data_IF_762380428349
#
_entry.id   IF_762380428349
#
_cell.length_a   1.000
_cell.length_b   1.000
_cell.length_c   1.000
_cell.angle_alpha   90.00
_cell.angle_beta   90.00
_cell.angle_gamma   90.00
#
_symmetry.space_group_name_H-M   'P 1'
#
loop_
_entity.id
_entity.type
_entity.pdbx_description
1 polymer ?
#
# COMPACT_ATOMS: atom_id res chain seq x y z
N UNK A 1 54.10 -20.26 30.18
CA UNK A 1 53.64 -20.41 28.50
C UNK A 1 51.97 -21.13 28.61
N UNK A 2 50.96 -20.44 29.27
CA UNK A 2 49.67 -20.62 29.08
C UNK A 2 49.09 -19.67 28.44
N UNK A 3 49.32 -18.33 27.85
CA UNK A 3 48.36 -17.50 27.23
C UNK A 3 48.25 -17.66 25.50
N UNK A 4 48.64 -18.82 24.97
CA UNK A 4 48.03 -19.24 23.69
C UNK A 4 47.42 -19.73 23.45
N UNK A 5 46.86 -20.87 24.30
CA UNK A 5 45.68 -22.14 24.31
C UNK A 5 44.56 -21.19 24.50
N UNK A 6 44.07 -19.64 25.07
CA UNK A 6 42.94 -18.78 25.61
C UNK A 6 42.55 -18.37 24.28
N UNK A 7 43.57 -18.09 23.19
CA UNK A 7 43.14 -17.06 21.87
C UNK A 7 43.06 -18.41 21.09
N UNK A 8 43.15 -19.09 20.80
CA UNK A 8 42.97 -20.42 20.28
C UNK A 8 41.45 -20.97 20.16
N UNK A 9 41.06 -20.85 21.76
CA UNK A 9 39.63 -21.21 22.04
C UNK A 9 38.52 -20.17 21.92
N UNK A 10 39.07 -18.83 21.89
CA UNK A 10 37.99 -17.83 21.35
C UNK A 10 38.49 -17.53 19.79
N UNK A 11 38.96 -18.03 19.10
CA UNK A 11 38.98 -18.16 17.54
C UNK A 11 38.45 -18.96 17.09
N UNK A 12 38.46 -20.47 17.69
CA UNK A 12 37.44 -21.66 17.29
C UNK A 12 36.01 -20.99 17.92
N UNK A 13 35.55 -19.97 18.76
CA UNK A 13 34.29 -20.06 18.79
C UNK A 13 33.52 -18.64 17.84
N UNK A 14 34.55 -17.99 17.95
CA UNK A 14 34.53 -16.41 17.08
C UNK A 14 33.89 -17.60 15.61
N UNK A 15 35.15 -18.14 15.06
CA UNK A 15 34.22 -19.15 13.51
C UNK A 15 33.19 -19.65 13.23
N UNK A 16 32.50 -20.47 14.97
CA UNK A 16 31.69 -21.03 14.87
C UNK A 16 30.25 -20.59 14.89
N UNK A 17 30.57 -19.14 15.47
CA UNK A 17 29.33 -18.18 15.53
C UNK A 17 29.17 -17.36 13.83
N UNK A 18 30.20 -16.90 14.29
CA UNK A 18 30.76 -16.74 12.44
C UNK A 18 29.48 -17.51 11.00
N UNK A 19 29.81 -19.18 11.21
CA UNK A 19 29.18 -19.85 10.93
C UNK A 19 28.18 -19.92 10.90
N UNK A 20 27.24 -20.12 11.84
CA UNK A 20 25.73 -20.30 12.38
C UNK A 20 25.07 -18.84 12.08
N UNK A 21 25.40 -17.50 11.81
CA UNK A 21 25.13 -16.42 11.75
C UNK A 21 25.11 -16.19 10.04
N UNK A 22 26.08 -16.73 9.21
CA UNK A 22 26.25 -16.90 7.85
C UNK A 22 24.57 -18.08 7.45
N UNK A 23 24.27 -19.06 8.17
CA UNK A 23 23.48 -20.47 8.20
C UNK A 23 22.08 -19.86 8.31
N UNK A 24 22.30 -19.24 9.25
CA UNK A 24 21.02 -18.30 9.80
C UNK A 24 20.39 -17.40 8.11
N UNK A 25 21.14 -16.78 7.73
CA UNK A 25 21.07 -15.64 6.94
C UNK A 25 20.40 -16.49 5.51
N UNK A 26 21.18 -17.80 5.48
CA UNK A 26 20.89 -17.86 3.77
C UNK A 26 19.65 -18.61 4.06
N UNK A 27 19.04 -18.87 5.85
CA UNK A 27 17.43 -19.34 5.63
C UNK A 27 16.69 -18.48 5.84
N UNK A 28 16.80 -17.04 5.71
CA UNK A 28 15.67 -16.21 5.49
C UNK A 28 14.71 -16.29 4.25
N UNK A 29 13.52 -16.59 4.40
CA UNK A 29 12.45 -16.90 3.64
C UNK A 29 12.59 -15.59 1.97
N UNK A 30 13.05 -16.11 1.20
CA UNK A 30 12.69 -15.23 -0.01
C UNK A 30 11.74 -14.80 -0.17
N UNK A 31 10.94 -14.12 0.11
CA UNK A 31 9.85 -13.63 -1.24
C UNK A 31 9.66 -13.43 -2.56
N UNK A 32 8.59 -13.80 -2.83
CA UNK A 32 8.95 -14.00 -4.53
C UNK A 32 8.45 -12.46 -4.56
N UNK A 33 9.02 -11.55 -5.47
CA UNK A 33 9.02 -10.36 -5.91
C UNK A 33 8.00 -9.65 -6.68
N UNK A 34 6.99 -9.08 -5.81
CA UNK A 34 5.97 -8.42 -6.60
C UNK A 34 6.29 -8.26 -8.03
N UNK A 35 4.73 -8.69 -9.17
CA UNK A 35 5.33 -7.68 -10.56
C UNK A 35 5.13 -6.38 -10.66
N UNK A 36 6.23 -6.34 -11.21
CA UNK A 36 6.68 -4.60 -11.57
C UNK A 36 5.72 -4.06 -12.54
N UNK A 37 5.18 -3.05 -12.30
CA UNK A 37 4.19 -2.46 -12.93
C UNK A 37 3.60 -0.92 -12.34
N UNK A 38 3.66 0.30 -13.50
CA UNK A 38 3.49 1.52 -13.24
C UNK A 38 1.97 1.92 -12.99
N UNK A 39 1.01 0.74 -12.31
CA UNK A 39 -0.12 1.02 -11.62
C UNK A 39 0.00 1.16 -10.36
N UNK A 40 -0.44 2.65 -9.92
CA UNK A 40 -0.69 2.77 -8.59
C UNK A 40 -1.02 1.89 -7.81
N UNK A 41 -1.07 1.62 -6.41
CA UNK A 41 -2.10 0.89 -5.40
C UNK A 41 -2.06 2.26 -4.28
N UNK A 42 -3.72 2.57 -4.54
CA UNK A 42 -4.01 3.36 -3.10
C UNK A 42 -4.78 2.68 -2.27
N UNK A 43 -4.45 3.28 -1.19
CA UNK A 43 -4.31 2.85 0.20
C UNK A 43 -5.71 3.85 1.06
N UNK A 44 -6.50 3.41 1.57
CA UNK A 44 -7.41 4.09 1.51
C UNK A 44 -8.06 3.39 3.50
N UNK A 45 -8.11 4.20 4.53
CA UNK A 45 -7.99 3.75 5.95
C UNK A 45 -9.57 3.90 6.25
N UNK A 46 -9.83 2.87 7.03
CA UNK A 46 -11.49 3.01 7.20
C UNK A 46 -11.96 4.14 8.54
N UNK A 47 -12.67 3.55 8.99
CA UNK A 47 -13.60 4.32 10.15
C UNK A 47 -12.15 4.47 11.27
N UNK A 48 -12.10 5.34 12.27
CA UNK A 48 -10.92 6.04 12.80
C UNK A 48 -9.31 5.68 12.27
N UNK A 49 -9.53 5.39 11.40
CA UNK A 49 -8.32 4.99 10.69
C UNK A 49 -7.31 6.17 10.60
N UNK A 50 -6.23 6.16 10.67
CA UNK A 50 -5.61 7.55 9.82
C UNK A 50 -3.92 7.21 9.70
N UNK A 51 -2.59 7.92 9.05
CA UNK A 51 -1.53 7.47 8.25
C UNK A 51 -0.62 6.47 8.59
N UNK A 52 -1.16 5.80 9.81
CA UNK A 52 -0.08 4.62 10.61
C UNK A 52 -1.20 3.74 10.11
N UNK A 53 -2.40 3.67 9.60
CA UNK A 53 -3.22 2.11 9.45
C UNK A 53 -2.33 1.33 8.47
N UNK A 54 -1.60 2.34 7.22
CA UNK A 54 -0.90 1.24 6.32
C UNK A 54 0.39 1.93 6.03
N UNK A 55 0.66 2.62 7.53
CA UNK A 55 2.13 3.29 6.82
C UNK A 55 3.13 2.10 7.35
N UNK A 56 2.98 1.08 8.07
CA UNK A 56 3.44 0.43 8.43
C UNK A 56 3.78 -1.04 7.36
N UNK A 57 2.89 -1.10 6.34
CA UNK A 57 2.82 -1.90 5.76
C UNK A 57 3.34 -1.44 4.45
N UNK A 58 3.26 -0.29 4.06
CA UNK A 58 4.11 0.51 3.26
C UNK A 58 5.38 0.55 3.16
N UNK A 59 5.74 0.91 4.52
CA UNK A 59 7.55 0.98 5.05
C UNK A 59 7.99 -0.52 4.84
N UNK A 60 7.47 -1.59 5.16
CA UNK A 60 7.97 -3.23 4.97
C UNK A 60 8.15 -3.13 3.15
N UNK A 61 7.16 -2.98 2.66
CA UNK A 61 7.38 -2.76 0.73
C UNK A 61 8.23 -2.42 0.07
N UNK A 62 8.53 -0.78 0.91
CA UNK A 62 9.53 0.03 0.20
C UNK A 62 11.45 -0.57 0.91
N UNK A 63 11.03 -0.93 2.05
CA UNK A 63 12.99 -0.95 2.81
C UNK A 63 12.93 -2.61 3.09
N UNK A 64 11.89 -3.19 2.94
CA UNK A 64 12.50 -4.92 2.96
C UNK A 64 12.23 -5.73 1.97
N UNK A 65 11.32 -5.21 1.16
CA UNK A 65 10.54 -5.87 0.10
C UNK A 65 11.39 -5.26 -1.40
N UNK A 66 11.56 -4.27 -1.16
CA UNK A 66 11.84 -3.35 -2.22
C UNK A 66 10.68 -3.65 -3.05
N UNK A 67 9.66 -3.86 -3.22
CA UNK A 67 8.28 -3.68 -3.84
C UNK A 67 7.44 -2.80 -4.40
N UNK A 68 8.17 -1.65 -3.89
CA UNK A 68 7.68 -0.28 -4.24
C UNK A 68 8.81 0.87 -3.87
N UNK A 69 8.83 1.60 -4.73
CA UNK A 69 10.00 2.73 -4.75
C UNK A 69 9.35 4.37 -4.44
N UNK A 70 7.60 4.44 -4.52
CA UNK A 70 7.38 5.91 -4.32
C UNK A 70 6.52 5.79 -3.45
N UNK A 71 5.94 6.15 -2.30
CA UNK A 71 4.80 6.72 -2.01
C UNK A 71 4.43 8.41 -1.46
N UNK A 72 3.16 8.51 -2.42
CA UNK A 72 2.78 10.22 -1.95
C UNK A 72 1.66 9.69 -1.20
N UNK A 73 1.15 10.87 -0.10
CA UNK A 73 0.06 10.79 0.84
C UNK A 73 -0.97 11.95 0.47
N UNK A 74 -2.47 11.17 0.00
CA UNK A 74 -3.46 12.64 -0.10
C UNK A 74 -3.86 12.57 1.01
N UNK A 75 -4.31 13.97 1.57
CA UNK A 75 -4.93 14.26 2.80
C UNK A 75 -6.09 14.72 2.10
N UNK A 76 -7.33 14.67 2.50
CA UNK A 76 -8.61 14.97 2.34
C UNK A 76 -9.23 15.61 3.72
N UNK A 77 -9.32 16.83 3.46
CA UNK A 77 -9.71 18.04 4.44
C UNK A 77 -11.45 17.73 4.41
N UNK A 78 -12.28 18.24 5.51
CA UNK A 78 -13.46 18.01 6.03
C UNK A 78 -14.65 18.23 5.34
N UNK A 79 -14.09 19.74 4.39
CA UNK A 79 -14.90 20.50 2.91
C UNK A 79 -15.20 19.78 1.87
N UNK A 80 -13.63 18.22 1.75
CA UNK A 80 -13.96 16.98 0.61
C UNK A 80 -12.44 17.34 -0.14
N UNK A 81 -11.82 18.84 0.48
CA UNK A 81 -10.75 19.35 -1.24
C UNK A 81 -9.59 18.05 -0.78
N UNK A 82 -9.02 17.85 -1.84
CA UNK A 82 -8.03 16.94 -1.58
C UNK A 82 -6.72 17.27 -1.80
N UNK A 83 -5.47 17.68 -0.90
CA UNK A 83 -4.38 17.75 -1.01
C UNK A 83 -3.15 16.94 -0.89
N UNK A 84 -2.20 17.22 -1.59
CA UNK A 84 -1.47 16.39 -1.92
C UNK A 84 -0.12 16.79 -1.46
N UNK A 85 0.48 15.62 -0.52
CA UNK A 85 1.59 15.67 0.34
C UNK A 85 3.00 14.59 0.06
N UNK A 86 3.98 15.34 -0.89
CA UNK A 86 5.18 14.54 -1.81
C UNK A 86 4.94 14.10 -2.87
N UNK A 87 6.07 13.73 -3.73
CA UNK A 87 5.89 13.87 -5.27
C UNK A 87 5.38 12.33 -5.78
N UNK A 88 4.43 12.39 -6.45
CA UNK A 88 4.26 11.33 -7.53
C UNK A 88 4.61 11.25 -8.74
N UNK A 89 5.45 10.10 -8.63
CA UNK A 89 6.56 9.26 -10.01
C UNK A 89 5.83 8.49 -10.66
N UNK A 90 5.21 8.92 -11.83
CA UNK A 90 4.87 7.81 -13.01
C UNK A 90 5.56 6.96 -13.12
N UNK A 91 6.84 7.56 -13.21
CA UNK A 91 7.98 6.48 -13.66
C UNK A 91 8.32 5.38 -12.88
N UNK A 92 7.84 5.38 -11.77
CA UNK A 92 8.41 4.52 -10.87
C UNK A 92 7.74 3.09 -10.36
N UNK A 93 8.11 2.45 -10.30
CA UNK A 93 7.39 0.74 -10.44
C UNK A 93 7.08 0.51 -8.97
N UNK A 94 5.74 0.33 -8.95
CA UNK A 94 4.77 -0.12 -8.00
C UNK A 94 4.32 1.43 -7.15
N UNK A 95 4.05 2.04 -7.69
CA UNK A 95 3.95 3.69 -7.21
C UNK A 95 2.65 3.58 -6.17
N UNK A 96 2.79 4.01 -4.64
CA UNK A 96 1.99 3.72 -3.63
C UNK A 96 1.24 4.72 -3.36
N UNK A 97 0.08 5.08 -2.99
CA UNK A 97 -0.48 6.06 -2.83
C UNK A 97 -1.27 6.36 -1.10
N UNK A 98 -0.89 6.55 0.04
CA UNK A 98 -1.69 6.65 0.93
C UNK A 98 -2.58 7.96 1.33
N UNK A 99 -4.02 7.74 1.30
CA UNK A 99 -5.10 8.49 1.59
C UNK A 99 -5.20 8.91 2.81
N UNK A 100 -5.20 9.78 3.53
CA UNK A 100 -5.62 10.03 4.72
C UNK A 100 -7.22 11.47 5.09
N UNK A 101 -7.90 10.49 5.69
CA UNK A 101 -9.31 11.67 6.30
C UNK A 101 -8.72 12.55 7.56
N UNK A 102 -9.17 13.60 7.28
CA UNK A 102 -8.46 14.87 8.53
C UNK A 102 -10.16 14.65 9.50
N UNK A 103 -10.90 14.01 8.65
CA UNK A 103 -12.34 13.79 9.97
C UNK A 103 -12.76 12.41 9.44
N UNK A 104 -12.01 11.08 10.14
CA UNK A 104 -11.72 10.10 10.23
C UNK A 104 -13.47 8.95 11.16
N UNK A 105 -14.24 10.35 11.04
CA UNK A 105 -15.85 9.42 12.05
C UNK A 105 -17.12 9.63 11.30
N UNK A 106 -16.86 10.15 9.65
CA UNK A 106 -17.68 10.43 8.96
C UNK A 106 -19.01 9.75 8.55
N UNK A 107 -19.88 9.80 8.05
CA UNK A 107 -20.95 9.19 7.72
C UNK A 107 -20.63 8.31 5.98
N UNK A 108 -21.69 7.56 6.17
CA UNK A 108 -21.31 6.65 4.79
C UNK A 108 -21.21 7.79 3.27
N UNK A 109 -21.85 8.36 3.39
CA UNK A 109 -22.13 9.66 2.34
C UNK A 109 -21.28 10.57 2.25
N UNK A 110 -20.82 11.05 3.18
CA UNK A 110 -19.53 12.25 3.05
C UNK A 110 -18.02 11.15 2.73
N UNK A 111 -18.37 9.77 3.06
CA UNK A 111 -17.15 9.38 2.89
C UNK A 111 -17.28 8.59 1.23
N UNK A 112 -18.05 8.41 0.58
CA UNK A 112 -18.35 8.58 -0.92
C UNK A 112 -18.39 9.69 -1.58
N UNK A 113 -18.42 10.45 -1.14
CA UNK A 113 -17.81 12.19 -1.80
C UNK A 113 -16.61 11.78 -1.44
N UNK A 114 -15.77 11.57 -0.59
CA UNK A 114 -14.43 11.64 -0.43
C UNK A 114 -13.93 10.98 -1.49
N UNK A 115 -14.02 9.49 -1.63
CA UNK A 115 -13.82 8.73 -2.37
C UNK A 115 -13.57 9.29 -3.69
N UNK A 116 -15.04 10.08 -4.62
CA UNK A 116 -14.64 10.18 -5.56
C UNK A 116 -14.07 11.73 -5.52
N UNK A 117 -13.63 12.78 -4.87
CA UNK A 117 -12.73 13.48 -5.21
C UNK A 117 -11.64 13.44 -5.06
N UNK A 118 -11.08 12.10 -4.55
CA UNK A 118 -9.61 11.25 -4.36
C UNK A 118 -9.44 10.67 -5.97
N UNK A 119 -10.57 10.05 -6.24
CA UNK A 119 -10.35 9.17 -7.86
C UNK A 119 -10.37 10.56 -9.04
N UNK A 120 -11.46 11.76 -8.91
CA UNK A 120 -11.42 12.52 -9.83
C UNK A 120 -10.35 13.38 -9.54
N UNK A 121 -9.57 13.77 -8.90
CA UNK A 121 -8.04 14.11 -8.36
C UNK A 121 -7.16 13.17 -9.00
N UNK A 122 -6.88 11.68 -8.67
CA UNK A 122 -6.02 10.92 -9.47
C UNK A 122 -5.99 10.77 -11.07
N UNK A 123 -7.21 11.03 -11.55
CA UNK A 123 -7.19 10.83 -13.05
C UNK A 123 -7.25 12.58 -13.76
N UNK A 124 -7.18 12.99 -13.08
CA UNK A 124 -7.29 14.78 -13.88
C UNK A 124 -5.66 14.67 -13.52
N UNK A 125 -4.85 15.56 -11.85
CA UNK A 125 -4.18 15.68 -12.14
C UNK A 125 -2.83 14.78 -12.12
N UNK A 126 -2.76 13.22 -11.95
CA UNK A 126 -1.80 12.36 -11.73
C UNK A 126 -1.82 11.27 -13.21
N UNK A 127 -3.09 12.16 -13.93
CA UNK A 127 -2.87 11.26 -15.12
C UNK A 127 -3.39 9.47 -15.15
N UNK A 128 -3.80 9.26 -13.65
CA UNK A 128 -4.39 7.76 -13.54
C UNK A 128 -5.05 7.48 -14.13
N UNK A 129 -4.90 6.17 -15.52
CA UNK A 129 -5.95 5.68 -15.85
C UNK A 129 -6.72 4.43 -15.39
N UNK A 130 -6.31 3.76 -14.68
CA UNK A 130 -5.90 2.48 -13.92
C UNK A 130 -5.33 2.34 -12.41
N UNK A 131 -5.99 2.35 -11.38
CA UNK A 131 -5.38 2.09 -9.78
C UNK A 131 -6.03 0.93 -9.50
N UNK A 132 -5.14 0.05 -8.61
CA UNK A 132 -5.39 -0.52 -7.09
C UNK A 132 -5.85 -0.33 -6.07
N UNK A 133 -7.02 -0.33 -5.78
CA UNK A 133 -7.62 0.36 -4.69
C UNK A 133 -7.63 -0.54 -3.43
N UNK A 134 -7.45 -0.37 -2.26
CA UNK A 134 -7.21 -1.26 -1.11
C UNK A 134 -7.61 -0.19 -0.30
N UNK A 135 -9.01 -0.56 0.35
CA UNK A 135 -9.35 -0.04 1.56
C UNK A 135 -9.90 -1.41 3.12
N UNK A 136 -10.25 -0.59 3.85
CA UNK A 136 -10.53 -1.30 5.16
C UNK A 136 -11.88 -0.44 5.69
N UNK A 137 -12.92 -0.13 4.67
CA UNK A 137 -14.01 0.47 5.34
C UNK A 137 -15.19 -0.82 5.87
N UNK A 138 -15.42 -0.64 7.50
CA UNK A 138 -16.48 -0.90 8.81
C UNK A 138 -16.38 -2.67 8.56
N UNK A 139 -15.45 -3.03 9.23
CA UNK A 139 -15.35 -4.53 9.75
C UNK A 139 -15.66 -5.73 8.68
N UNK A 140 -14.39 -6.35 8.47
CA UNK A 140 -14.75 -7.66 7.84
C UNK A 140 -15.18 -7.76 6.43
N UNK A 141 -14.76 -6.90 5.52
CA UNK A 141 -15.04 -7.03 4.01
C UNK A 141 -13.87 -6.35 3.45
N UNK A 142 -13.06 -7.03 2.42
CA UNK A 142 -12.00 -7.31 1.72
C UNK A 142 -12.16 -6.50 0.52
N UNK A 143 -12.54 -5.27 -0.23
CA UNK A 143 -12.69 -5.09 -1.49
C UNK A 143 -11.57 -4.57 -1.85
N UNK A 144 -11.33 -5.27 -3.23
CA UNK A 144 -10.29 -5.39 -4.62
C UNK A 144 -11.29 -4.25 -5.55
N UNK A 145 -11.04 -3.47 -5.38
CA UNK A 145 -11.66 -2.24 -6.21
C UNK A 145 -10.72 -2.20 -7.56
N UNK A 146 -11.32 -2.19 -8.78
CA UNK A 146 -10.63 -1.78 -9.97
C UNK A 146 -11.45 -0.19 -10.93
N UNK A 147 -11.18 0.96 -10.10
CA UNK A 147 -11.60 1.87 -10.56
C UNK A 147 -11.08 2.36 -12.30
N UNK A 148 -12.55 2.88 -12.51
CA UNK A 148 -12.51 2.94 -14.03
C UNK A 148 -12.98 3.83 -14.74
N UNK A 149 -12.48 5.40 -14.81
CA UNK A 149 -12.71 6.63 -15.16
C UNK A 149 -13.59 6.64 -15.94
N UNK A 150 -14.05 6.00 -16.58
CA UNK A 150 -14.64 6.76 -18.24
C UNK A 150 -15.83 5.45 -18.71
N UNK A 151 -17.48 5.47 -18.13
CA UNK A 151 -18.31 4.64 -19.30
C UNK A 151 -18.01 5.19 -20.57
N UNK A 152 -18.20 4.42 -21.79
CA UNK A 152 -18.89 3.14 -21.44
C UNK A 152 -17.92 2.02 -22.02
N UNK A 153 -16.80 1.94 -22.36
CA UNK A 153 -15.85 0.81 -22.68
C UNK A 153 -15.61 0.18 -21.86
N UNK A 154 -16.19 -0.26 -20.27
CA UNK A 154 -16.24 -1.15 -19.42
C UNK A 154 -16.87 -2.62 -19.88
N UNK A 155 -16.42 -3.52 -19.98
CA UNK A 155 -17.36 -4.58 -20.35
C UNK A 155 -18.28 -4.83 -19.46
N UNK A 156 -19.09 -4.60 -19.02
CA UNK A 156 -19.89 -5.16 -17.59
C UNK A 156 -20.60 -6.49 -18.05
N UNK A 157 -20.51 -7.35 -17.47
CA UNK A 157 -21.38 -8.74 -17.05
C UNK A 157 -22.44 -8.05 -16.14
N UNK A 158 -23.75 -8.52 -16.85
CA UNK A 158 -25.17 -7.90 -16.74
C UNK A 158 -25.58 -8.21 -15.06
N UNK A 159 -25.30 -7.15 -14.37
CA UNK A 159 -26.68 -6.29 -13.62
C UNK A 159 -26.67 -5.03 -13.30
N UNK A 160 -27.55 -3.76 -13.84
CA UNK A 160 -28.05 -2.77 -12.93
C UNK A 160 -27.13 -1.77 -12.86
N UNK A 161 -26.34 -1.35 -14.24
CA UNK A 161 -26.43 0.23 -14.09
C UNK A 161 -26.84 0.83 -12.96
N UNK A 162 -25.97 1.78 -12.21
CA UNK A 162 -25.92 2.68 -11.02
C UNK A 162 -24.80 3.36 -10.77
N UNK A 163 -25.03 4.59 -11.65
CA UNK A 163 -23.47 5.19 -12.09
C UNK A 163 -22.73 5.84 -9.97
N UNK A 164 -22.30 4.69 -9.85
CA UNK A 164 -21.00 4.91 -8.80
C UNK A 164 -20.06 4.53 -9.15
N UNK A 165 -18.85 4.17 -8.66
CA UNK A 165 -17.93 3.18 -8.21
C UNK A 165 -18.03 1.88 -7.88
N UNK A 166 -18.36 0.72 -8.41
CA UNK A 166 -18.94 -0.15 -7.83
C UNK A 166 -18.03 -1.26 -7.34
N UNK A 167 -17.78 -0.76 -6.04
CA UNK A 167 -17.05 -1.93 -5.17
C UNK A 167 -18.07 -3.23 -5.27
N UNK A 168 -17.45 -3.92 -5.64
CA UNK A 168 -18.24 -5.80 -5.33
C UNK A 168 -17.67 -5.71 -3.94
N UNK A 169 -18.39 -5.91 -2.88
CA UNK A 169 -18.44 -6.59 -1.73
C UNK A 169 -18.87 -8.12 -1.91
N UNK A 170 -17.46 -8.35 -1.98
CA UNK A 170 -17.59 -10.18 -1.70
C UNK A 170 -17.77 -10.41 -0.43
N UNK A 171 -18.74 -11.33 0.08
CA UNK A 171 -19.33 -11.10 1.25
C UNK A 171 -19.50 -12.70 1.41
N UNK A 172 -18.99 -14.01 2.03
CA UNK A 172 -18.79 -14.65 2.71
C UNK A 172 -20.36 -14.82 3.73
#
# INVERSE_FOLDING_TARGET
MKKHTGLFVILSACLAVGLVITLLSLMQPKYPKAQSTHIPTVFIHGYNGNERTFGGMINRFQSQFDWASNTQTLRVDTDGTVNAVGTFDKDSLNPLINVTFASNKENLKTQAGYIKNIMTYLAEENHIKKSQLRDTFNGRKRSNCFYCPQPPKCRTTPTKQISLPRCAFSGK
#
